data_IF_087402973398
#
_entry.id   IF_087402973398
#
_cell.length_a   1.000
_cell.length_b   1.000
_cell.length_c   1.000
_cell.angle_alpha   90.00
_cell.angle_beta   90.00
_cell.angle_gamma   90.00
#
_symmetry.space_group_name_H-M   'P 1'
#
loop_
_entity.id
_entity.type
_entity.pdbx_description
1 polymer ?
#
# COMPACT_ATOMS: atom_id res chain seq x y z
N UNK A 1 0.18 -8.10 20.81
CA UNK A 1 -1.10 -8.26 20.59
C UNK A 1 -1.39 -7.80 19.14
N UNK A 2 -1.59 -9.12 18.57
CA UNK A 2 -1.65 -8.55 16.49
C UNK A 2 -3.22 -7.89 16.70
N UNK A 3 -2.98 -6.78 16.49
CA UNK A 3 -4.31 -6.09 16.49
C UNK A 3 -5.06 -5.86 14.57
N UNK A 4 -4.03 -6.20 13.83
CA UNK A 4 -4.41 -7.04 12.28
C UNK A 4 -4.37 -8.19 11.75
N UNK A 5 -5.63 -8.22 11.40
CA UNK A 5 -5.62 -9.93 10.58
C UNK A 5 -4.96 -10.39 10.17
N UNK A 6 -4.73 -9.09 9.07
CA UNK A 6 -4.08 -9.60 7.70
C UNK A 6 -2.89 -9.88 7.64
N UNK A 7 -2.39 -11.41 7.39
CA UNK A 7 -0.88 -11.47 7.67
C UNK A 7 -0.28 -10.47 6.22
N UNK A 8 1.07 -10.42 6.56
CA UNK A 8 1.75 -9.91 5.96
C UNK A 8 2.88 -10.70 4.69
N UNK A 9 3.08 -10.11 3.41
CA UNK A 9 3.75 -11.01 2.55
C UNK A 9 5.08 -11.19 3.31
N UNK A 10 5.83 -9.39 3.60
CA UNK A 10 7.08 -9.70 4.72
C UNK A 10 7.10 -8.82 5.52
N UNK A 11 7.78 -9.11 6.63
CA UNK A 11 7.85 -7.97 7.96
C UNK A 11 9.13 -7.82 8.17
N UNK A 12 9.84 -6.95 8.59
CA UNK A 12 11.17 -6.98 9.24
C UNK A 12 10.90 -5.95 10.59
N UNK A 13 11.67 -6.05 11.70
CA UNK A 13 12.05 -4.99 12.73
C UNK A 13 13.48 -4.43 12.57
N UNK A 14 13.21 -3.17 12.85
CA UNK A 14 14.33 -2.09 13.55
C UNK A 14 15.40 -3.24 14.25
N UNK A 15 16.09 -3.30 13.50
CA UNK A 15 17.39 -3.68 14.46
C UNK A 15 18.20 -4.92 13.57
N UNK A 16 17.05 -5.75 12.99
CA UNK A 16 17.38 -7.15 12.51
C UNK A 16 18.21 -6.89 10.88
N UNK A 17 18.78 -7.70 11.02
CA UNK A 17 20.04 -7.87 9.65
C UNK A 17 19.25 -7.79 8.53
N UNK A 18 19.87 -7.23 7.59
CA UNK A 18 19.04 -6.61 5.89
C UNK A 18 18.82 -7.50 5.31
N UNK A 19 20.19 -8.42 5.41
CA UNK A 19 20.29 -9.74 4.45
C UNK A 19 20.45 -10.85 5.93
N UNK A 20 19.44 -11.57 5.93
CA UNK A 20 19.39 -12.75 6.84
C UNK A 20 20.13 -13.89 6.95
N UNK A 21 20.84 -13.69 5.10
CA UNK A 21 22.11 -14.64 4.68
C UNK A 21 23.85 -13.88 5.37
N UNK A 22 23.73 -12.77 5.80
CA UNK A 22 24.86 -12.37 5.52
C UNK A 22 25.09 -11.90 7.36
N UNK A 23 26.04 -12.68 8.19
CA UNK A 23 25.79 -12.34 9.81
C UNK A 23 26.45 -10.91 9.75
N UNK A 24 27.01 -10.01 8.79
CA UNK A 24 27.70 -8.89 8.71
C UNK A 24 26.79 -7.85 8.10
N UNK A 25 26.32 -7.93 7.63
CA UNK A 25 25.10 -6.63 6.74
C UNK A 25 24.61 -5.96 8.05
N UNK A 26 24.63 -4.95 7.13
CA UNK A 26 23.80 -3.61 7.80
C UNK A 26 22.43 -3.77 8.57
N UNK A 27 22.50 -3.23 9.41
CA UNK A 27 21.23 -3.35 10.43
C UNK A 27 20.05 -2.43 10.16
N UNK A 28 18.72 -2.80 10.08
CA UNK A 28 17.44 -2.45 9.78
C UNK A 28 17.55 -1.13 10.74
N UNK A 29 17.36 -0.15 10.12
CA UNK A 29 16.63 1.65 11.17
C UNK A 29 15.40 2.15 11.26
N UNK A 30 14.37 1.33 10.20
CA UNK A 30 13.01 1.57 10.32
C UNK A 30 12.48 0.04 10.64
N UNK A 31 11.42 -0.36 10.50
CA UNK A 31 10.37 -1.57 10.80
C UNK A 31 9.86 -1.26 9.46
N UNK A 32 9.40 -2.45 8.79
CA UNK A 32 8.83 -2.13 7.84
C UNK A 32 7.65 -3.45 7.68
N UNK A 33 5.81 -3.73 7.31
CA UNK A 33 5.09 -4.71 7.48
C UNK A 33 5.02 -4.63 5.40
N UNK A 34 4.79 -5.51 4.84
CA UNK A 34 4.44 -5.20 3.37
C UNK A 34 3.41 -6.77 2.69
N UNK A 35 2.45 -5.82 2.11
CA UNK A 35 1.67 -7.20 1.46
C UNK A 35 1.34 -6.57 0.47
N UNK A 36 1.95 -8.46 -1.00
CA UNK A 36 1.61 -8.18 -1.88
C UNK A 36 0.26 -8.01 -2.44
N UNK A 37 -0.26 -7.46 -3.45
CA UNK A 37 -2.02 -7.38 -3.79
C UNK A 37 -2.04 -8.87 -4.30
N UNK A 38 -2.82 -9.25 -4.58
CA UNK A 38 -3.62 -10.35 -5.09
C UNK A 38 -3.86 -10.32 -6.38
N UNK A 39 -4.10 -9.40 -6.63
CA UNK A 39 -4.10 -8.93 -7.80
C UNK A 39 -3.32 -8.56 -9.03
N UNK A 40 -3.87 -8.86 -10.14
CA UNK A 40 -2.45 -8.82 -11.34
C UNK A 40 -2.09 -7.38 -11.32
N UNK A 41 -0.61 -6.80 -11.92
CA UNK A 41 0.09 -6.12 -12.28
C UNK A 41 -0.88 -4.06 -12.95
N UNK A 42 -1.40 -5.45 -14.14
CA UNK A 42 -2.16 -5.23 -15.48
C UNK A 42 -3.74 -4.48 -14.97
N UNK A 43 -4.17 -4.94 -13.55
CA UNK A 43 -5.15 -4.27 -13.31
C UNK A 43 -5.41 -3.10 -13.04
N UNK A 44 -6.68 -2.40 -13.93
CA UNK A 44 -7.07 -0.94 -13.34
C UNK A 44 -6.55 -0.77 -11.79
N UNK A 45 -6.30 0.75 -11.80
CA UNK A 45 -5.86 1.32 -10.57
C UNK A 45 -7.44 0.91 -9.49
N UNK A 46 -8.60 1.90 -9.86
CA UNK A 46 -9.77 1.23 -9.26
C UNK A 46 -10.31 0.01 -8.44
N UNK A 47 -9.99 -1.09 -9.11
CA UNK A 47 -9.28 -2.21 -8.82
C UNK A 47 -8.50 -2.48 -7.69
N UNK A 48 -7.18 -2.01 -7.80
CA UNK A 48 -6.72 -2.14 -6.93
C UNK A 48 -7.02 -1.27 -5.45
N UNK A 49 -7.32 -0.33 -5.97
CA UNK A 49 -8.05 0.61 -5.04
C UNK A 49 -9.07 -0.25 -4.21
N UNK A 50 -9.84 -0.90 -4.46
CA UNK A 50 -10.57 -1.09 -4.03
C UNK A 50 -10.82 -3.01 -3.60
N UNK A 51 -9.42 -3.69 -3.98
CA UNK A 51 -9.04 -4.41 -2.86
C UNK A 51 -8.43 -3.98 -1.77
N UNK A 52 -7.69 -2.93 -2.11
CA UNK A 52 -6.98 -2.42 -0.64
C UNK A 52 -7.71 -1.65 0.67
N UNK A 53 -9.09 -1.41 -0.20
CA UNK A 53 -9.99 -0.45 0.95
C UNK A 53 -10.63 -1.84 1.47
N UNK A 54 -10.86 -3.13 0.75
CA UNK A 54 -11.85 -4.17 1.13
C UNK A 54 -10.47 -4.65 2.22
N UNK A 55 -9.40 -4.78 2.00
CA UNK A 55 -8.42 -5.21 3.14
C UNK A 55 -8.61 -4.29 4.66
N UNK A 56 -8.12 -3.17 4.26
CA UNK A 56 -8.35 -2.48 5.87
C UNK A 56 -9.58 -2.04 6.44
N UNK A 57 -10.94 -2.32 5.39
CA UNK A 57 -11.96 -2.52 6.52
C UNK A 57 -12.25 -4.04 6.95
N UNK A 58 -11.39 -4.58 6.99
CA UNK A 58 -11.36 -6.00 7.68
C UNK A 58 -11.06 -5.72 9.30
N UNK A 59 -9.92 -5.00 9.13
CA UNK A 59 -8.95 -4.33 10.56
C UNK A 59 -9.01 -3.02 11.14
N UNK A 60 -10.22 -2.38 10.40
CA UNK A 60 -10.56 -0.57 10.61
C UNK A 60 -10.32 -0.28 11.90
N UNK A 61 -11.12 -0.97 12.90
CA UNK A 61 -11.05 -0.59 14.60
C UNK A 61 -9.60 -0.91 14.95
N UNK A 62 -8.84 -1.68 14.46
CA UNK A 62 -7.74 -2.00 14.90
C UNK A 62 -6.28 -1.17 14.35
N UNK A 63 -6.59 -0.71 12.81
CA UNK A 63 -6.03 0.77 12.69
C UNK A 63 -6.04 1.43 12.72
N UNK A 64 -7.82 2.09 13.18
CA UNK A 64 -8.30 3.52 14.37
C UNK A 64 -7.37 2.93 15.78
N UNK A 65 -7.27 2.21 16.08
CA UNK A 65 -6.44 2.27 17.19
C UNK A 65 -4.96 2.62 17.50
N UNK A 66 -4.32 1.65 16.13
CA UNK A 66 -3.02 1.94 15.65
C UNK A 66 -2.50 3.53 15.07
N UNK A 67 -3.64 4.26 14.67
CA UNK A 67 -3.71 5.68 14.23
C UNK A 67 -3.65 6.09 14.92
N UNK A 68 -4.73 5.62 16.13
CA UNK A 68 -4.42 6.94 17.66
C UNK A 68 -3.20 6.64 18.06
N UNK A 69 -2.23 6.02 18.31
CA UNK A 69 -1.10 5.99 19.05
C UNK A 69 0.21 6.24 18.71
N UNK A 70 0.39 6.60 16.54
CA UNK A 70 1.17 6.54 15.84
C UNK A 70 0.92 7.67 14.82
N UNK A 71 1.52 8.23 14.27
CA UNK A 71 1.14 8.36 12.80
C UNK A 71 1.85 7.28 11.72
N UNK A 72 0.79 6.87 10.79
CA UNK A 72 0.92 5.77 10.43
C UNK A 72 0.30 6.49 8.75
N UNK A 73 0.58 5.82 7.87
CA UNK A 73 0.42 6.50 6.53
C UNK A 73 0.66 5.62 5.25
N UNK A 74 -0.74 4.98 4.72
CA UNK A 74 -0.43 4.07 3.50
C UNK A 74 0.31 4.36 2.71
N UNK A 75 1.12 4.14 1.75
CA UNK A 75 1.58 4.50 0.56
C UNK A 75 1.84 3.77 -0.24
N UNK A 76 0.80 4.19 -1.67
CA UNK A 76 0.83 3.12 -2.71
C UNK A 76 1.45 3.89 -4.20
N UNK A 77 2.20 2.89 -4.64
CA UNK A 77 2.72 3.75 -6.27
C UNK A 77 2.24 2.70 -7.10
N UNK A 78 1.70 3.57 -8.40
CA UNK A 78 0.75 3.15 -9.44
C UNK A 78 1.71 3.49 -10.70
N UNK A 79 2.13 3.27 -11.48
CA UNK A 79 3.05 2.61 -12.43
C UNK A 79 1.77 2.19 -14.00
N UNK A 80 1.65 3.72 -14.78
CA UNK A 80 1.28 3.19 -16.42
C UNK A 80 1.44 2.84 -16.78
N UNK A 81 1.09 1.40 -17.32
CA UNK A 81 1.91 0.88 -18.33
C UNK A 81 1.79 1.20 -19.51
N UNK A 82 0.56 2.00 -20.06
CA UNK A 82 -0.20 2.34 -21.45
C UNK A 82 0.14 3.35 -21.84
N UNK A 83 1.74 3.87 -22.66
CA UNK A 83 1.97 5.28 -23.00
C UNK A 83 0.33 6.36 -23.79
N UNK A 84 -0.74 5.75 -23.73
CA UNK A 84 -2.10 6.34 -24.29
C UNK A 84 -2.80 6.30 -23.25
N UNK A 85 -2.56 6.56 -22.25
CA UNK A 85 -3.39 7.05 -20.29
C UNK A 85 -3.46 8.40 -20.67
N UNK A 86 -4.22 8.91 -20.75
CA UNK A 86 -4.30 10.34 -20.74
C UNK A 86 -4.34 10.89 -19.09
N UNK A 87 -3.78 9.84 -18.22
CA UNK A 87 -3.43 10.57 -17.00
C UNK A 87 -5.10 10.17 -16.21
N UNK A 88 -6.25 10.07 -16.62
CA UNK A 88 -7.76 10.63 -16.18
C UNK A 88 -7.53 9.10 -15.22
N UNK A 89 -7.96 9.48 -14.02
CA UNK A 89 -8.63 8.34 -13.14
C UNK A 89 -9.87 8.26 -12.44
N UNK A 90 -10.61 7.60 -12.65
CA UNK A 90 -11.95 8.35 -11.85
C UNK A 90 -12.73 6.62 -10.67
N UNK A 91 -12.31 7.53 -9.97
CA UNK A 91 -13.45 6.18 -8.55
C UNK A 91 -15.26 6.73 -9.00
N UNK A 92 -16.02 5.77 -8.98
CA UNK A 92 -17.25 5.51 -8.46
C UNK A 92 -17.61 6.39 -7.39
N UNK A 93 -18.82 6.56 -7.14
CA UNK A 93 -19.28 7.26 -6.07
C UNK A 93 -19.11 6.53 -4.58
N UNK A 94 -18.98 5.29 -4.82
CA UNK A 94 -19.38 4.39 -3.51
C UNK A 94 -17.81 4.07 -3.41
N UNK A 95 -16.77 3.75 -4.34
CA UNK A 95 -15.49 3.72 -3.65
C UNK A 95 -14.96 5.02 -3.42
N UNK A 96 -15.49 6.13 -3.35
CA UNK A 96 -15.11 7.73 -3.07
C UNK A 96 -15.55 7.36 -1.39
N UNK A 97 -16.65 6.93 -1.33
CA UNK A 97 -17.59 7.05 0.01
C UNK A 97 -16.61 6.08 1.03
N UNK A 98 -16.12 5.34 0.53
CA UNK A 98 -15.06 3.63 1.31
C UNK A 98 -14.18 4.77 1.46
N UNK A 99 -13.43 5.48 0.72
CA UNK A 99 -12.18 5.95 0.88
C UNK A 99 -12.21 6.93 2.03
N UNK A 100 -13.07 7.39 2.36
CA UNK A 100 -13.31 8.48 3.18
C UNK A 100 -13.65 8.14 4.66
N UNK A 101 -14.18 6.94 5.05
CA UNK A 101 -14.83 6.11 5.76
C UNK A 101 -13.07 6.01 6.42
N UNK A 102 -11.95 5.74 5.46
CA UNK A 102 -10.38 5.43 6.23
C UNK A 102 -9.97 6.59 7.22
N UNK A 103 -9.61 6.20 8.39
CA UNK A 103 -8.66 6.94 9.38
C UNK A 103 -7.80 7.02 9.16
N UNK A 104 -6.69 6.86 7.89
CA UNK A 104 -5.55 6.60 7.70
C UNK A 104 -5.15 7.71 6.50
N UNK A 105 -4.66 8.48 6.50
CA UNK A 105 -3.48 8.98 5.40
C UNK A 105 -3.40 7.82 4.28
N UNK A 106 -4.03 8.48 2.92
CA UNK A 106 -3.52 7.42 1.93
C UNK A 106 -2.95 8.37 0.78
N UNK A 107 -1.46 8.14 0.17
CA UNK A 107 -0.82 8.53 -0.25
C UNK A 107 -0.42 7.81 -1.41
N UNK A 108 -1.11 8.26 -2.50
CA UNK A 108 -1.32 7.42 -4.01
C UNK A 108 -0.33 8.28 -5.04
N UNK A 109 0.85 7.85 -5.23
CA UNK A 109 1.84 8.32 -6.40
C UNK A 109 1.95 7.85 -7.84
N UNK A 110 1.37 8.57 -8.61
CA UNK A 110 0.80 7.99 -9.86
C UNK A 110 2.30 8.15 -10.46
N UNK A 111 2.90 7.47 -11.66
CA UNK A 111 3.79 7.61 -12.53
C UNK A 111 3.39 7.42 -13.50
N UNK A 112 3.10 8.67 -14.75
CA UNK A 112 2.62 8.02 -15.92
C UNK A 112 3.91 7.26 -16.91
N UNK A 113 3.50 6.51 -18.01
CA UNK A 113 4.10 5.74 -19.03
C UNK A 113 5.58 6.95 -19.42
N UNK A 114 6.66 6.15 -19.70
CA UNK A 114 7.43 7.11 -20.17
C UNK A 114 6.57 6.84 -21.83
N UNK A 115 7.02 8.18 -22.16
CA UNK A 115 7.03 7.98 -24.09
C UNK A 115 7.63 7.31 -24.15
N UNK A 116 7.48 6.60 -25.53
CA UNK A 116 8.49 6.02 -26.51
C UNK A 116 9.53 6.88 -27.00
N UNK A 117 10.58 6.66 -26.78
CA UNK A 117 11.57 7.91 -27.07
C UNK A 117 11.69 7.40 -29.05
N UNK A 118 10.94 8.40 -29.16
CA UNK A 118 10.94 8.38 -31.39
C UNK A 118 12.25 8.37 -31.78
#
# INVERSE_FOLDING_TARGET
MNHITIEPTEVAEKGTLLSKRNPKSKRRDTSFWTLDSQLRGEEPLDLQIENLISLIEVDIDALNKIASDCHFEIYCSYFFEYPNSNGMISFDSNLLKRLTAIPIDIAISLYPAEPDEE
#
